data_IF_911438342050
#
_entry.id   IF_911438342050
#
_cell.length_a   1.000
_cell.length_b   1.000
_cell.length_c   1.000
_cell.angle_alpha   90.00
_cell.angle_beta   90.00
_cell.angle_gamma   90.00
#
_symmetry.space_group_name_H-M   'P 1'
#
loop_
_entity.id
_entity.type
_entity.pdbx_description
1 polymer ?
#
# COMPACT_ATOMS: atom_id res chain seq x y z
N UNK A 1 7.13 -0.86 -18.70
CA UNK A 1 7.10 0.02 -17.96
C UNK A 1 8.12 0.80 -17.66
N UNK A 2 8.07 2.03 -17.34
CA UNK A 2 9.38 3.08 -17.02
C UNK A 2 9.59 3.03 -15.43
N UNK A 3 10.52 2.59 -14.92
CA UNK A 3 10.79 3.01 -13.87
C UNK A 3 10.42 4.65 -13.11
N UNK A 4 10.67 5.36 -13.67
CA UNK A 4 10.02 6.51 -13.04
C UNK A 4 8.01 6.08 -13.19
N UNK A 5 7.55 6.04 -13.98
CA UNK A 5 5.75 5.64 -13.91
C UNK A 5 5.73 4.20 -13.05
N UNK A 6 6.22 3.50 -12.91
CA UNK A 6 6.38 2.77 -11.39
C UNK A 6 6.07 3.53 -10.17
N UNK A 7 7.44 3.96 -9.51
CA UNK A 7 7.62 4.86 -8.27
C UNK A 7 6.23 6.00 -8.74
N UNK A 8 6.41 6.76 -9.95
CA UNK A 8 4.82 7.36 -9.45
C UNK A 8 3.27 6.66 -9.06
N UNK A 9 3.16 6.04 -9.93
CA UNK A 9 1.82 5.31 -9.47
C UNK A 9 1.84 4.53 -8.18
N UNK A 10 3.00 4.58 -7.73
CA UNK A 10 3.48 3.59 -5.92
C UNK A 10 2.85 4.84 -5.23
N UNK A 11 3.32 5.77 -5.48
CA UNK A 11 3.34 7.16 -4.69
C UNK A 11 1.30 7.45 -4.71
N UNK A 12 0.91 7.12 -5.93
CA UNK A 12 -0.29 7.64 -6.27
C UNK A 12 -1.25 6.43 -4.85
N UNK A 13 -0.86 5.18 -5.59
CA UNK A 13 -1.47 4.17 -4.62
C UNK A 13 -1.65 4.61 -3.12
N UNK A 14 -0.49 4.95 -2.63
CA UNK A 14 0.30 5.33 -1.13
C UNK A 14 -0.63 6.59 -0.93
N UNK A 15 -0.98 7.64 -1.67
CA UNK A 15 -1.60 8.10 -1.59
C UNK A 15 -3.15 8.35 -1.25
N UNK A 16 -3.66 7.63 -1.99
CA UNK A 16 -4.98 6.77 -2.24
C UNK A 16 -5.14 5.77 -0.58
N UNK A 17 -4.61 5.40 -0.25
CA UNK A 17 -4.21 4.64 0.81
C UNK A 17 -4.78 5.32 2.04
N UNK A 18 -3.71 6.58 2.14
CA UNK A 18 -3.58 7.56 3.38
C UNK A 18 -4.96 8.18 3.43
N UNK A 19 -5.59 8.74 2.11
CA UNK A 19 -6.93 9.38 2.05
C UNK A 19 -8.16 8.42 2.33
N UNK A 20 -7.82 7.27 2.07
CA UNK A 20 -9.27 6.51 2.61
C UNK A 20 -9.65 5.82 3.94
N UNK A 21 -7.62 6.22 4.36
CA UNK A 21 -7.57 5.41 5.94
C UNK A 21 -8.15 7.36 6.83
N UNK A 22 -7.79 8.46 5.99
CA UNK A 22 -8.38 10.03 6.53
C UNK A 22 -10.28 9.92 6.44
N UNK A 23 -10.98 9.44 5.28
CA UNK A 23 -11.95 8.95 5.46
C UNK A 23 -13.13 7.97 6.06
N UNK A 24 -12.57 6.60 6.49
CA UNK A 24 -12.69 6.13 7.04
C UNK A 24 -12.43 6.26 8.32
N UNK A 25 -11.49 7.34 8.95
CA UNK A 25 -11.38 7.10 10.54
C UNK A 25 -12.14 8.38 10.91
N UNK A 26 -12.64 8.81 10.05
CA UNK A 26 -13.50 10.12 10.39
C UNK A 26 -13.79 10.40 11.49
N UNK A 27 -14.98 9.55 11.76
CA UNK A 27 -15.84 9.56 12.61
C UNK A 27 -15.53 8.72 14.52
N UNK A 28 -14.53 8.46 14.28
CA UNK A 28 -13.76 7.21 15.11
C UNK A 28 -13.71 8.23 16.41
N UNK A 29 -13.55 6.94 17.75
CA UNK A 29 -13.38 7.67 19.05
C UNK A 29 -11.86 7.91 19.65
N UNK A 30 -11.39 7.13 18.48
CA UNK A 30 -10.10 6.94 18.76
C UNK A 30 -9.22 7.76 17.46
N UNK A 31 -10.16 8.84 16.76
CA UNK A 31 -9.38 9.34 15.04
C UNK A 31 -8.12 9.69 15.32
N UNK A 32 -6.85 10.27 16.37
CA UNK A 32 -5.32 10.94 16.25
C UNK A 32 -5.20 9.80 16.34
N UNK A 33 -5.16 8.79 17.21
CA UNK A 33 -3.91 7.77 17.18
C UNK A 33 -4.02 6.36 15.82
N UNK A 34 -5.50 6.37 15.72
CA UNK A 34 -5.88 6.04 14.47
C UNK A 34 -5.35 6.26 13.29
N UNK A 35 -5.34 7.71 12.93
CA UNK A 35 -4.92 8.15 11.74
C UNK A 35 -3.28 8.20 12.15
N UNK A 36 -2.81 8.16 13.32
CA UNK A 36 -1.25 8.09 13.90
C UNK A 36 -0.75 6.85 13.02
N UNK A 37 -1.26 5.91 13.23
CA UNK A 37 -0.97 3.97 13.37
C UNK A 37 -1.38 3.69 11.49
N UNK A 38 -2.14 4.25 10.91
CA UNK A 38 -3.06 3.48 9.90
C UNK A 38 -2.54 5.20 8.37
N UNK A 39 -2.91 6.12 8.74
CA UNK A 39 -2.62 7.22 7.72
C UNK A 39 -1.28 8.01 7.68
N UNK A 40 -0.55 7.69 8.28
CA UNK A 40 0.63 8.72 8.28
C UNK A 40 1.79 7.72 8.02
N UNK A 41 1.85 5.90 8.37
CA UNK A 41 3.12 5.82 7.49
C UNK A 41 2.59 5.22 6.05
N UNK A 42 1.67 5.39 5.75
CA UNK A 42 1.33 5.77 4.05
C UNK A 42 1.66 7.07 3.19
N UNK A 43 1.43 7.86 4.52
CA UNK A 43 1.64 9.82 3.82
C UNK A 43 2.96 9.83 3.41
N UNK A 44 3.96 9.55 4.85
CA UNK A 44 5.56 9.19 4.86
C UNK A 44 6.01 8.40 3.63
N UNK A 45 5.47 6.93 3.56
CA UNK A 45 6.10 6.58 2.05
C UNK A 45 6.10 7.05 1.20
N UNK A 46 4.67 7.56 0.69
CA UNK A 46 4.55 8.71 -0.40
C UNK A 46 5.62 9.48 -0.48
N UNK A 47 5.81 10.38 0.30
CA UNK A 47 6.73 11.61 0.02
C UNK A 47 8.45 11.26 0.20
N UNK A 48 8.74 10.09 0.22
CA UNK A 48 10.13 9.51 0.23
C UNK A 48 9.72 8.47 -1.00
N UNK A 49 8.78 7.78 -1.66
CA UNK A 49 8.90 6.65 -2.42
C UNK A 49 9.70 7.42 -3.71
N UNK A 50 9.91 8.44 -4.08
CA UNK A 50 10.35 9.04 -5.17
C UNK A 50 11.77 8.92 -4.62
N UNK A 51 12.36 9.34 -3.84
CA UNK A 51 13.63 9.28 -3.44
C UNK A 51 14.31 8.00 -2.86
N UNK A 52 13.75 7.39 -2.06
CA UNK A 52 14.53 6.37 -1.54
C UNK A 52 13.67 4.66 -1.71
N UNK A 53 14.82 4.15 -2.17
CA UNK A 53 14.67 2.25 -2.11
C UNK A 53 14.17 1.92 -0.92
N UNK A 54 14.77 2.31 -0.17
CA UNK A 54 14.53 2.11 1.40
C UNK A 54 12.87 1.99 1.55
N UNK A 55 12.99 3.43 1.25
CA UNK A 55 11.05 3.64 1.71
C UNK A 55 10.05 2.57 0.65
N UNK A 56 10.38 2.35 -0.61
CA UNK A 56 9.51 1.62 -1.27
C UNK A 56 9.85 0.45 -1.03
N UNK A 57 11.09 -0.61 -0.22
CA UNK A 57 10.52 -1.62 0.66
C UNK A 57 9.86 -1.36 1.86
N UNK A 58 9.79 -0.23 2.58
CA UNK A 58 8.91 -0.62 4.04
C UNK A 58 7.80 -0.64 3.62
N UNK A 59 7.51 0.08 2.49
CA UNK A 59 5.81 0.39 2.27
C UNK A 59 5.36 -0.73 1.69
N UNK A 60 6.14 -1.74 0.91
CA UNK A 60 5.69 -2.97 0.92
C UNK A 60 5.52 -3.78 1.98
N UNK A 61 6.40 -3.33 3.21
CA UNK A 61 5.82 -4.93 4.45
C UNK A 61 4.81 -3.98 5.26
N UNK A 62 4.90 -2.65 5.34
CA UNK A 62 3.70 -1.94 5.78
C UNK A 62 2.02 -2.31 4.91
N UNK A 63 2.08 -2.42 3.54
CA UNK A 63 1.34 -3.24 2.79
C UNK A 63 1.02 -4.58 2.99
N UNK A 64 1.84 -5.03 3.79
CA UNK A 64 0.88 -6.66 3.88
C UNK A 64 0.84 -6.58 5.72
N UNK A 65 0.55 -5.17 6.00
CA UNK A 65 -0.37 -4.77 7.28
C UNK A 65 -1.46 -4.76 7.10
N UNK A 66 -1.75 -3.17 6.19
CA UNK A 66 -3.01 -3.16 5.53
C UNK A 66 -3.94 -4.26 4.90
N UNK A 67 -2.96 -5.24 4.29
CA UNK A 67 -3.89 -5.89 3.68
C UNK A 67 -4.66 -6.72 4.48
N UNK A 68 -3.92 -7.58 5.39
CA UNK A 68 -4.08 -8.15 6.42
C UNK A 68 -5.79 -7.89 7.43
N UNK A 69 -5.09 -6.29 7.39
CA UNK A 69 -6.38 -5.32 8.02
C UNK A 69 -7.19 -4.99 7.15
N UNK A 70 -7.24 -4.92 5.81
CA UNK A 70 -8.50 -4.94 5.05
C UNK A 70 -9.13 -6.48 5.04
N UNK A 71 -8.77 -7.64 5.09
CA UNK A 71 -9.45 -8.95 5.06
C UNK A 71 -10.09 -9.02 6.53
N UNK A 72 -9.43 -9.01 7.46
CA UNK A 72 -9.78 -8.52 9.00
C UNK A 72 -11.28 -7.44 8.25
N UNK A 73 -11.41 -6.73 8.15
CA UNK A 73 -12.36 -5.49 8.53
C UNK A 73 -13.39 -5.89 7.35
N UNK A 74 -13.24 -6.30 5.89
CA UNK A 74 -13.51 -6.69 4.79
C UNK A 74 -14.99 -7.71 5.52
N UNK A 75 -14.23 -8.87 6.28
CA UNK A 75 -15.26 -10.03 6.69
C UNK A 75 -15.81 -9.50 8.10
N UNK A 76 -15.64 -9.23 8.99
CA UNK A 76 -15.92 -8.98 10.77
C UNK A 76 -16.75 -7.55 10.38
N UNK A 77 -16.73 -6.27 9.59
CA UNK A 77 -17.25 -5.70 9.40
C UNK A 77 -18.34 -5.24 8.61
N UNK A 78 -19.10 -5.52 8.58
CA UNK A 78 -20.70 -5.25 7.22
C UNK A 78 -20.52 -3.80 6.74
N UNK A 79 -21.02 -2.82 7.57
CA UNK A 79 -20.88 -1.53 7.49
C UNK A 79 -19.27 -1.35 7.05
N UNK A 80 -18.53 -1.32 7.47
CA UNK A 80 -17.35 -1.14 6.44
C UNK A 80 -16.87 -1.75 5.19
N UNK A 81 -17.40 -2.47 4.73
CA UNK A 81 -17.19 -3.73 4.08
C UNK A 81 -16.28 -2.94 2.71
N UNK A 82 -17.46 -1.94 1.61
CA UNK A 82 -16.57 -1.49 0.92
C UNK A 82 -15.21 -0.85 1.39
N UNK A 83 -15.02 0.14 1.92
CA UNK A 83 -14.02 0.70 2.36
C UNK A 83 -12.99 -0.33 2.52
N UNK A 84 -12.87 -1.78 2.78
CA UNK A 84 -12.32 -2.56 3.38
C UNK A 84 -11.59 -3.27 2.02
N UNK A 85 -12.63 -3.08 1.11
CA UNK A 85 -12.31 -4.00 0.05
C UNK A 85 -11.41 -3.28 -1.02
N UNK A 86 -11.41 -1.57 -0.43
CA UNK A 86 -10.77 -0.74 -1.59
C UNK A 86 -9.25 -1.02 -0.92
N UNK A 87 -9.21 -0.68 0.40
CA UNK A 87 -7.97 -1.19 0.98
C UNK A 87 -6.92 -2.43 0.59
N UNK A 88 -8.11 -2.97 0.61
CA UNK A 88 -7.33 -4.67 -0.05
C UNK A 88 -7.18 -4.26 -1.18
N UNK A 89 -7.35 -3.80 -1.98
CA UNK A 89 -7.09 -3.95 -3.35
C UNK A 89 -5.82 -2.64 -3.51
N UNK A 90 -5.97 -1.65 -2.89
CA UNK A 90 -4.85 -0.95 -3.02
C UNK A 90 -3.40 -1.53 -2.10
N UNK A 91 -3.79 -2.37 -1.03
CA UNK A 91 -2.54 -3.17 -0.75
C UNK A 91 -2.01 -3.92 -1.25
N UNK A 92 -2.65 -4.45 -1.84
CA UNK A 92 -1.84 -5.83 -3.32
C UNK A 92 -1.46 -4.65 -4.25
N UNK A 93 -2.17 -3.87 -4.98
CA UNK A 93 -1.40 -2.86 -5.91
C UNK A 93 -0.08 -2.26 -5.54
N UNK A 94 -0.30 -1.67 -4.39
CA UNK A 94 1.03 -1.71 -3.49
C UNK A 94 2.51 -2.57 -3.29
N UNK A 95 1.79 -3.51 -2.97
CA UNK A 95 2.53 -4.71 -2.98
C UNK A 95 3.20 -5.55 -4.60
N UNK A 96 2.18 -5.16 -5.47
CA UNK A 96 2.53 -5.37 -6.84
C UNK A 96 3.77 -4.77 -7.74
N UNK A 97 3.42 -3.49 -7.60
CA UNK A 97 4.28 -2.36 -7.65
C UNK A 97 6.09 -2.54 -7.09
N UNK A 98 5.71 -2.72 -5.83
CA UNK A 98 7.05 -2.43 -5.13
C UNK A 98 7.76 -4.04 -5.62
N UNK A 99 7.15 -5.57 -5.97
CA UNK A 99 7.50 -6.42 -6.05
C UNK A 99 8.32 -6.65 -7.53
N UNK A 100 7.06 -5.77 -8.20
CA UNK A 100 7.32 -6.27 -9.98
C UNK A 100 9.06 -6.21 -10.43
N UNK A 101 9.32 -5.25 -10.07
CA UNK A 101 11.15 -4.92 -10.70
C UNK A 101 11.88 -6.03 -10.02
N UNK A 102 11.95 -6.60 -8.67
CA UNK A 102 12.41 -7.26 -8.03
C UNK A 102 12.00 -9.38 -8.48
N UNK A 103 10.81 -9.24 -8.76
CA UNK A 103 10.48 -10.66 -9.68
C UNK A 103 10.57 -11.00 -11.08
N UNK A 104 10.38 -9.27 -11.65
CA UNK A 104 10.88 -9.24 -13.05
C UNK A 104 12.24 -9.61 -13.13
N UNK A 105 13.43 -9.04 -12.35
CA UNK A 105 14.58 -9.66 -12.55
C UNK A 105 15.43 -11.00 -12.03
N UNK A 106 14.41 -11.75 -11.27
CA UNK A 106 15.03 -13.00 -11.11
C UNK A 106 14.06 -13.93 -11.73
N UNK A 107 13.22 -14.00 -12.17
CA UNK A 107 12.73 -14.87 -13.38
C UNK A 107 13.04 -14.53 -14.44
N UNK A 108 13.22 -13.28 -15.15
CA UNK A 108 13.93 -12.88 -16.49
C UNK A 108 15.05 -13.81 -16.41
N UNK A 109 16.55 -13.61 -15.31
CA UNK A 109 17.71 -14.72 -15.47
C UNK A 109 17.11 -16.24 -16.05
N UNK A 110 16.16 -16.59 -15.20
CA UNK A 110 15.84 -18.34 -15.28
C UNK A 110 15.52 -18.66 -16.68
N UNK A 111 15.12 -17.50 -17.76
CA UNK A 111 14.77 -17.45 -19.27
C UNK A 111 16.14 -17.45 -20.05
N UNK A 112 16.80 -17.06 -19.68
CA UNK A 112 18.29 -16.74 -20.36
C UNK A 112 19.19 -17.95 -19.89
N UNK A 113 19.13 -18.45 -19.42
CA UNK A 113 19.75 -19.85 -19.05
C UNK A 113 18.89 -21.02 -19.26
N UNK A 114 18.06 -21.14 -20.26
CA UNK A 114 17.38 -22.32 -21.13
C UNK A 114 17.29 -22.06 -22.38
#
# INVERSE_FOLDING_TARGET
MSLRVLHWLLTVALLALAVLFVVWFHDDRHRTAALLVFALPPALMAALALRSARARFWAGVFALGWFSHGVMAAWSQPQARGLAWLELLLALLVVALVSGPGVAARFGKRRAAR
#
